data_IF_267890367915
#
_entry.id   IF_267890367915
#
_cell.length_a   1.000
_cell.length_b   1.000
_cell.length_c   1.000
_cell.angle_alpha   90.00
_cell.angle_beta   90.00
_cell.angle_gamma   90.00
#
_symmetry.space_group_name_H-M   'P 1'
#
loop_
_entity.id
_entity.type
_entity.pdbx_description
1 polymer ?
#
# COMPACT_ATOMS: atom_id res chain seq x y z
N UNK A 1 -7.24 18.23 -16.98
CA UNK A 1 -7.64 17.08 -16.97
C UNK A 1 -8.34 15.77 -17.52
N UNK A 2 -8.56 14.79 -17.67
CA UNK A 2 -9.22 14.04 -18.81
C UNK A 2 -10.48 13.50 -17.84
N UNK A 3 -11.77 14.59 -18.40
CA UNK A 3 -12.98 14.93 -17.88
C UNK A 3 -13.88 13.54 -18.45
N UNK A 4 -14.39 12.85 -17.96
CA UNK A 4 -15.28 11.93 -18.44
C UNK A 4 -16.86 11.93 -17.82
N UNK A 5 -17.74 11.92 -19.00
CA UNK A 5 -19.03 11.89 -18.75
C UNK A 5 -19.46 10.40 -17.43
N UNK A 6 -19.75 10.71 -16.78
CA UNK A 6 -20.54 9.45 -15.55
C UNK A 6 -21.52 9.99 -15.18
N UNK A 7 -22.54 8.60 -15.56
CA UNK A 7 -24.06 8.83 -14.36
C UNK A 7 -23.96 8.51 -12.94
N UNK A 8 -24.61 9.74 -12.84
CA UNK A 8 -24.70 9.35 -11.12
C UNK A 8 -25.46 8.04 -10.39
N UNK A 9 -26.14 7.26 -10.87
CA UNK A 9 -26.57 6.22 -10.68
C UNK A 9 -25.53 5.21 -10.82
N UNK A 10 -24.75 5.69 -11.96
CA UNK A 10 -23.73 4.39 -12.05
C UNK A 10 -22.59 4.52 -10.72
N UNK A 11 -22.28 5.15 -10.36
CA UNK A 11 -21.28 5.84 -9.18
C UNK A 11 -22.14 5.01 -7.96
N UNK A 12 -23.56 5.47 -7.47
CA UNK A 12 -24.31 4.92 -6.46
C UNK A 12 -24.01 3.26 -6.31
N UNK A 13 -24.56 2.67 -7.59
CA UNK A 13 -24.15 1.31 -7.95
C UNK A 13 -23.16 1.30 -7.55
N UNK A 14 -21.83 1.66 -8.56
CA UNK A 14 -20.08 0.95 -7.81
C UNK A 14 -20.15 0.91 -6.59
N UNK A 15 -20.31 2.29 -5.74
CA UNK A 15 -20.24 2.17 -4.09
C UNK A 15 -20.81 1.95 -3.32
N UNK A 16 -22.43 1.39 -3.70
CA UNK A 16 -23.32 1.20 -2.90
C UNK A 16 -23.69 1.95 -1.84
N UNK A 17 -24.01 3.11 -2.37
CA UNK A 17 -23.92 4.64 -2.21
C UNK A 17 -25.88 5.14 -2.32
N UNK A 18 -25.99 6.00 -1.90
CA UNK A 18 -27.47 6.65 -2.13
C UNK A 18 -27.29 8.42 -2.27
N UNK A 19 -27.97 8.75 -3.07
CA UNK A 19 -28.57 10.53 -3.33
C UNK A 19 -29.74 10.80 -3.43
N UNK A 20 -29.85 11.88 -3.88
CA UNK A 20 -31.33 12.26 -4.08
C UNK A 20 -32.16 11.96 -5.39
N UNK A 21 -33.01 11.84 -5.56
CA UNK A 21 -33.90 11.31 -6.13
C UNK A 21 -33.71 12.24 -7.72
N UNK A 22 -33.48 13.01 -7.56
CA UNK A 22 -33.21 14.04 -8.43
C UNK A 22 -31.87 13.89 -9.10
N UNK A 23 -31.22 13.62 -8.84
CA UNK A 23 -29.72 13.69 -9.76
C UNK A 23 -29.67 11.90 -10.23
N UNK A 24 -30.44 10.81 -9.89
CA UNK A 24 -29.95 9.33 -10.21
C UNK A 24 -29.85 9.22 -12.07
N UNK A 25 -30.82 10.26 -12.40
CA UNK A 25 -30.97 10.33 -14.20
C UNK A 25 -29.53 11.10 -14.51
N UNK A 26 -29.06 12.06 -13.49
CA UNK A 26 -28.14 12.75 -14.48
C UNK A 26 -27.06 12.25 -14.64
N UNK A 27 -26.41 12.79 -15.58
CA UNK A 27 -25.16 12.54 -16.33
C UNK A 27 -24.30 13.55 -16.59
N UNK A 28 -22.88 13.90 -15.93
CA UNK A 28 -21.87 15.11 -15.60
C UNK A 28 -20.72 14.52 -16.08
N UNK A 29 -19.89 15.22 -16.82
CA UNK A 29 -18.73 15.55 -17.12
C UNK A 29 -17.81 15.78 -15.74
N UNK A 30 -16.67 15.23 -15.41
CA UNK A 30 -16.95 15.51 -14.71
C UNK A 30 -14.93 14.98 -14.12
N UNK A 31 -14.27 15.08 -13.76
CA UNK A 31 -13.17 15.19 -13.55
C UNK A 31 -12.28 14.77 -11.40
N UNK A 32 -11.45 14.28 -10.92
CA UNK A 32 -11.44 14.14 -9.75
C UNK A 32 -10.91 15.49 -9.11
N UNK A 33 -11.20 15.88 -8.10
CA UNK A 33 -10.17 17.26 -7.48
C UNK A 33 -10.42 17.07 -5.74
N UNK A 34 -9.12 17.56 -5.23
CA UNK A 34 -8.98 17.87 -4.01
C UNK A 34 -9.96 18.62 -3.83
N UNK A 35 -10.91 18.39 -2.47
CA UNK A 35 -12.18 19.54 -2.29
C UNK A 35 -11.82 20.88 -1.96
N UNK A 36 -11.09 21.00 -1.56
CA UNK A 36 -10.73 22.66 -1.00
C UNK A 36 -10.00 23.40 -2.57
N UNK A 37 -9.59 22.79 -3.90
CA UNK A 37 -9.48 23.35 -5.74
C UNK A 37 -10.38 22.35 -6.37
N UNK A 38 -11.56 21.67 -5.83
CA UNK A 38 -12.76 21.36 -6.65
C UNK A 38 -13.38 23.05 -7.82
N UNK A 39 -13.76 22.48 -8.45
CA UNK A 39 -14.50 23.45 -9.50
C UNK A 39 -15.78 22.44 -9.46
N UNK A 40 -16.92 23.30 -10.76
CA UNK A 40 -18.41 22.97 -11.02
C UNK A 40 -18.48 21.34 -11.86
N UNK A 41 -17.24 20.77 -12.08
CA UNK A 41 -17.21 19.64 -12.81
C UNK A 41 -15.69 18.67 -11.92
N UNK A 42 -16.12 19.09 -10.71
CA UNK A 42 -15.26 17.87 -10.06
C UNK A 42 -16.35 17.16 -9.29
N UNK A 43 -15.26 15.49 -9.15
CA UNK A 43 -15.94 14.76 -8.23
C UNK A 43 -14.84 15.02 -7.09
N UNK A 44 -15.32 14.83 -5.80
CA UNK A 44 -14.59 14.95 -4.58
C UNK A 44 -14.77 13.73 -3.53
N UNK A 45 -14.64 13.93 -2.35
CA UNK A 45 -15.32 13.22 -1.05
C UNK A 45 -14.90 14.11 0.07
N UNK A 46 -15.65 14.01 1.56
CA UNK A 46 -15.53 14.68 2.74
C UNK A 46 -15.73 13.31 3.51
N UNK A 47 -14.56 13.09 4.37
CA UNK A 47 -14.59 11.58 5.59
C UNK A 47 -15.38 11.96 6.89
N UNK A 48 -15.71 13.54 7.11
CA UNK A 48 -16.17 14.26 7.90
C UNK A 48 -17.40 13.18 8.67
N UNK A 49 -17.94 12.81 9.81
CA UNK A 49 -19.16 11.76 10.80
C UNK A 49 -20.39 12.52 10.84
N UNK A 50 -20.14 14.02 11.11
CA UNK A 50 -20.72 15.01 11.98
C UNK A 50 -21.18 15.91 10.91
N UNK A 51 -22.03 16.29 10.29
CA UNK A 51 -22.69 17.83 9.70
C UNK A 51 -22.16 19.31 9.99
N UNK A 52 -21.60 19.05 11.79
CA UNK A 52 -20.98 20.28 12.16
C UNK A 52 -19.48 20.45 11.49
N UNK A 53 -19.09 19.39 11.39
CA UNK A 53 -17.87 19.05 11.05
C UNK A 53 -17.55 19.47 9.13
N UNK A 54 -18.38 18.78 8.59
CA UNK A 54 -18.39 18.50 7.36
C UNK A 54 -19.40 20.35 6.63
N UNK A 55 -20.13 20.59 7.34
CA UNK A 55 -20.54 22.09 6.83
C UNK A 55 -19.60 23.11 6.26
N UNK A 56 -18.70 22.86 6.60
CA UNK A 56 -17.24 24.46 6.61
C UNK A 56 -16.75 23.65 4.93
N UNK A 57 -16.61 22.26 4.63
CA UNK A 57 -15.99 21.47 3.74
C UNK A 57 -17.48 21.53 2.64
N UNK A 58 -18.46 21.27 3.23
CA UNK A 58 -19.63 21.31 1.74
C UNK A 58 -19.78 23.00 1.54
N UNK A 59 -20.09 23.99 2.31
CA UNK A 59 -20.38 25.29 1.61
C UNK A 59 -19.32 25.45 0.97
N UNK A 60 -18.17 25.26 0.90
CA UNK A 60 -16.91 26.24 0.55
C UNK A 60 -16.24 25.47 -0.87
N UNK A 61 -16.60 24.31 -0.71
CA UNK A 61 -16.11 23.74 -1.95
C UNK A 61 -16.90 23.63 -3.45
N UNK A 62 -16.53 23.71 -4.57
CA UNK A 62 -17.37 24.29 -5.96
C UNK A 62 -17.54 22.87 -6.55
N UNK A 63 -17.64 21.64 -6.06
CA UNK A 63 -17.43 20.58 -6.42
C UNK A 63 -18.93 20.16 -6.76
N UNK A 64 -19.04 19.86 -7.89
CA UNK A 64 -20.52 19.03 -8.62
C UNK A 64 -20.65 17.80 -7.68
N UNK A 65 -19.99 16.99 -7.47
CA UNK A 65 -20.34 15.58 -6.58
C UNK A 65 -19.43 15.48 -5.35
N UNK A 66 -19.99 14.92 -4.56
CA UNK A 66 -19.19 14.54 -2.70
C UNK A 66 -19.55 13.96 -2.95
N UNK A 67 -19.05 12.52 -2.55
CA UNK A 67 -19.20 11.32 -1.91
C UNK A 67 -19.22 11.78 -0.10
N UNK A 68 -19.72 11.33 0.64
CA UNK A 68 -19.95 11.88 2.02
C UNK A 68 -20.47 10.90 2.52
N UNK A 69 -20.34 10.60 4.18
CA UNK A 69 -20.69 9.31 4.98
C UNK A 69 -22.22 9.53 4.98
N UNK A 70 -22.31 8.03 5.27
CA UNK A 70 -23.97 8.09 5.55
C UNK A 70 -24.95 8.64 6.70
N UNK A 71 -23.04 8.70 7.55
CA UNK A 71 -23.81 9.08 9.17
C UNK A 71 -24.38 10.84 8.99
N UNK A 72 -24.13 11.75 8.07
CA UNK A 72 -24.44 12.99 7.88
C UNK A 72 -26.27 12.84 7.50
N UNK A 73 -26.63 13.60 8.31
CA UNK A 73 -28.12 13.78 8.43
C UNK A 73 -28.12 15.23 6.92
N UNK A 74 -28.17 14.73 5.29
CA UNK A 74 -28.65 15.68 4.62
C UNK A 74 -29.89 16.23 4.25
N UNK A 75 -30.50 17.27 4.31
CA UNK A 75 -31.85 17.16 3.60
C UNK A 75 -32.32 17.59 2.16
N UNK A 76 -32.67 17.33 1.90
CA UNK A 76 -33.25 17.90 0.34
C UNK A 76 -32.76 18.79 -0.34
N UNK A 77 -32.06 19.25 -1.01
CA UNK A 77 -31.90 20.62 -1.78
C UNK A 77 -31.14 21.48 -0.52
N UNK A 78 -30.48 20.89 0.29
CA UNK A 78 -30.28 21.71 1.21
C UNK A 78 -28.29 22.41 0.65
N UNK A 79 -27.90 21.99 -0.25
CA UNK A 79 -26.79 21.85 -1.06
C UNK A 79 -26.50 22.54 -2.52
N UNK A 80 -28.31 22.94 -2.43
CA UNK A 80 -28.45 23.53 -3.87
C UNK A 80 -28.03 22.74 -5.14
N UNK A 81 -27.23 22.77 -5.84
CA UNK A 81 -27.58 22.27 -7.03
C UNK A 81 -25.59 20.67 -7.10
N UNK A 82 -24.78 20.83 -5.55
CA UNK A 82 -24.37 19.98 -5.28
C UNK A 82 -25.53 18.51 -4.78
N UNK A 83 -24.32 17.25 -5.37
CA UNK A 83 -24.76 16.04 -5.63
C UNK A 83 -24.20 15.63 -4.28
N UNK A 84 -24.67 14.94 -2.94
CA UNK A 84 -23.94 14.36 -2.47
C UNK A 84 -24.42 13.02 -2.26
N UNK A 85 -23.46 12.17 -2.54
CA UNK A 85 -23.35 10.32 -2.60
C UNK A 85 -23.30 10.25 -1.36
N UNK A 86 -23.99 9.32 -0.31
CA UNK A 86 -24.11 9.00 0.53
C UNK A 86 -23.43 7.59 0.60
N UNK A 87 -22.70 7.35 1.37
CA UNK A 87 -21.34 5.85 1.69
C UNK A 87 -21.67 5.66 3.06
N UNK A 88 -21.09 4.32 3.11
CA UNK A 88 -20.70 4.17 5.02
C UNK A 88 -18.84 4.28 4.80
N UNK A 89 -17.85 4.56 3.80
CA UNK A 89 -16.72 4.81 4.00
C UNK A 89 -16.37 5.92 2.31
N UNK A 90 -16.06 6.79 2.92
CA UNK A 90 -16.30 7.99 1.59
C UNK A 90 -14.97 7.76 0.79
N UNK A 91 -13.88 7.69 1.52
CA UNK A 91 -12.76 7.57 1.02
C UNK A 91 -12.05 6.31 0.18
N UNK A 92 -12.96 4.86 0.88
CA UNK A 92 -12.80 4.04 0.30
C UNK A 92 -13.56 4.05 -1.03
N UNK A 93 -14.91 4.55 -1.16
CA UNK A 93 -15.98 4.90 -2.21
C UNK A 93 -14.92 5.68 -3.41
N UNK A 94 -14.46 6.49 -3.12
CA UNK A 94 -13.91 7.78 -3.79
C UNK A 94 -12.91 6.68 -4.76
N UNK A 95 -11.57 6.40 -3.97
CA UNK A 95 -10.67 5.07 -4.31
C UNK A 95 -11.34 3.76 -5.28
N UNK A 96 -12.53 3.67 -4.92
CA UNK A 96 -13.30 2.32 -6.12
C UNK A 96 -13.62 3.62 -7.28
N UNK A 97 -13.99 4.48 -7.59
CA UNK A 97 -14.39 5.30 -8.60
C UNK A 97 -13.05 5.71 -9.40
N UNK A 98 -12.15 6.17 -8.52
CA UNK A 98 -10.72 6.81 -9.33
C UNK A 98 -10.33 5.48 -10.18
N UNK A 99 -10.37 4.45 -9.48
CA UNK A 99 -10.08 3.07 -10.06
C UNK A 99 -10.71 2.58 -11.55
N UNK A 100 -11.82 2.78 -11.08
CA UNK A 100 -12.78 2.58 -12.55
C UNK A 100 -12.68 3.40 -13.55
N UNK A 101 -13.11 4.70 -13.04
CA UNK A 101 -13.28 5.86 -14.33
C UNK A 101 -12.07 6.86 -14.80
N UNK A 102 -10.88 6.75 -13.86
CA UNK A 102 -10.25 7.73 -14.14
C UNK A 102 -8.92 7.04 -13.75
N UNK A 103 -8.34 6.03 -13.42
CA UNK A 103 -6.96 5.49 -13.48
C UNK A 103 -6.84 5.04 -14.70
N UNK A 104 -5.68 5.23 -15.08
CA UNK A 104 -4.93 4.88 -16.41
C UNK A 104 -4.83 3.37 -16.46
N UNK A 105 -5.42 2.46 -17.68
CA UNK A 105 -4.86 0.97 -17.60
C UNK A 105 -3.35 0.92 -18.39
N UNK A 106 -2.93 0.40 -17.29
CA UNK A 106 -1.58 -0.29 -18.25
C UNK A 106 -1.99 -1.35 -19.19
N UNK A 107 -0.72 -1.12 -20.46
CA UNK A 107 -0.75 -2.23 -21.47
C UNK A 107 0.08 -3.60 -20.82
N UNK A 108 -0.18 -4.41 -20.54
CA UNK A 108 0.62 -5.56 -20.74
C UNK A 108 1.98 -5.87 -21.75
N UNK A 109 2.94 -6.39 -21.30
CA UNK A 109 3.87 -6.44 -21.86
C UNK A 109 5.07 -5.99 -21.39
N UNK A 110 6.18 -6.48 -22.38
CA UNK A 110 7.81 -6.01 -21.69
C UNK A 110 8.48 -5.38 -23.12
N UNK A 111 9.11 -4.59 -22.49
CA UNK A 111 9.49 -2.99 -23.01
C UNK A 111 10.50 -3.94 -23.83
N UNK A 112 10.73 -3.35 -25.01
CA UNK A 112 12.04 -3.54 -25.98
C UNK A 112 13.23 -3.57 -25.06
N UNK A 113 13.57 -2.39 -24.20
CA UNK A 113 14.89 -2.19 -23.54
C UNK A 113 15.07 -3.31 -21.79
N UNK A 114 14.13 -3.78 -21.74
CA UNK A 114 14.20 -5.39 -20.41
C UNK A 114 14.77 -6.29 -21.19
N UNK A 115 16.03 -6.51 -19.99
CA UNK A 115 16.85 -7.77 -20.21
C UNK A 115 16.49 -8.78 -18.96
N UNK A 116 15.68 -9.84 -19.25
CA UNK A 116 14.99 -10.75 -18.94
C UNK A 116 16.34 -12.02 -19.07
N UNK A 117 16.69 -12.79 -18.33
CA UNK A 117 17.07 -14.11 -17.90
C UNK A 117 16.11 -15.02 -19.17
N UNK A 118 16.72 -16.07 -19.61
CA UNK A 118 15.74 -16.63 -20.71
C UNK A 118 15.06 -17.49 -19.96
N UNK A 119 15.94 -18.49 -18.83
CA UNK A 119 14.86 -19.16 -17.83
C UNK A 119 13.69 -18.58 -16.62
N UNK A 120 13.43 -16.83 -16.80
CA UNK A 120 12.58 -16.42 -16.26
C UNK A 120 11.39 -16.67 -16.55
N UNK A 121 10.15 -16.54 -15.74
CA UNK A 121 9.06 -16.65 -16.40
C UNK A 121 8.02 -15.58 -16.03
N UNK A 122 7.56 -15.05 -17.00
CA UNK A 122 6.87 -13.89 -16.39
C UNK A 122 5.41 -14.05 -17.37
N UNK A 123 4.18 -13.98 -16.69
CA UNK A 123 3.00 -13.90 -16.86
C UNK A 123 2.42 -12.92 -18.03
N UNK A 124 2.05 -13.63 -18.98
CA UNK A 124 1.45 -12.33 -20.37
C UNK A 124 0.74 -11.31 -19.80
N UNK A 125 -0.08 -11.48 -18.58
CA UNK A 125 -0.97 -10.29 -18.58
C UNK A 125 0.06 -9.21 -17.05
N UNK A 126 1.32 -8.93 -17.71
CA UNK A 126 2.05 -8.52 -16.11
C UNK A 126 2.79 -7.35 -17.50
N UNK A 127 2.89 -5.94 -16.57
CA UNK A 127 3.78 -5.17 -17.29
C UNK A 127 5.09 -5.06 -16.71
N UNK A 128 6.20 -5.17 -17.91
CA UNK A 128 7.76 -5.03 -17.20
C UNK A 128 8.10 -3.97 -17.98
N UNK A 129 8.64 -2.63 -17.23
CA UNK A 129 9.18 -1.33 -18.08
C UNK A 129 10.16 -1.23 -18.47
N UNK A 130 10.68 0.28 -18.51
CA UNK A 130 12.31 0.06 -19.68
C UNK A 130 13.05 -0.49 -18.92
N UNK A 131 13.85 -0.55 -18.98
CA UNK A 131 15.67 -0.95 -18.47
C UNK A 131 15.34 -1.74 -17.18
N UNK A 132 14.12 -2.49 -17.27
CA UNK A 132 14.12 -3.80 -15.53
C UNK A 132 15.07 -4.94 -16.29
N UNK A 133 16.07 -5.58 -14.93
CA UNK A 133 16.47 -6.35 -15.25
C UNK A 133 15.73 -7.72 -14.23
N UNK A 134 15.44 -9.13 -15.08
CA UNK A 134 15.14 -9.93 -14.21
C UNK A 134 15.75 -10.94 -14.26
N UNK A 135 16.42 -11.66 -13.50
CA UNK A 135 17.37 -12.74 -13.27
C UNK A 135 16.00 -14.12 -13.06
N UNK A 136 17.32 -15.21 -13.35
CA UNK A 136 16.05 -16.73 -13.30
C UNK A 136 14.90 -16.62 -12.22
N UNK A 137 13.68 -16.17 -12.17
CA UNK A 137 12.63 -15.80 -11.26
C UNK A 137 11.44 -15.45 -12.31
N UNK A 138 11.03 -15.78 -11.05
CA UNK A 138 9.46 -15.74 -11.40
C UNK A 138 7.99 -14.47 -11.26
N UNK A 139 7.42 -14.19 -12.43
CA UNK A 139 6.83 -12.70 -12.16
C UNK A 139 5.16 -13.52 -12.28
N UNK A 140 4.02 -13.29 -11.53
CA UNK A 140 2.63 -13.44 -11.04
C UNK A 140 1.50 -12.13 -12.33
N UNK A 141 0.66 -12.84 -12.72
CA UNK A 141 -0.74 -12.34 -13.16
C UNK A 141 -0.54 -11.12 -13.09
N UNK A 142 -0.98 -10.23 -13.73
CA UNK A 142 -1.37 -8.45 -13.26
C UNK A 142 -0.43 -7.75 -12.37
N UNK A 143 1.06 -8.01 -12.47
CA UNK A 143 1.74 -7.68 -11.69
C UNK A 143 2.58 -6.43 -12.55
N UNK A 144 3.05 -5.47 -12.07
CA UNK A 144 3.60 -4.00 -12.35
C UNK A 144 4.79 -3.92 -12.12
N UNK A 145 5.87 -4.16 -13.10
CA UNK A 145 7.12 -3.70 -12.86
C UNK A 145 7.73 -2.55 -13.19
N UNK A 146 7.59 -1.21 -12.94
CA UNK A 146 8.27 -0.18 -13.52
C UNK A 146 9.42 0.25 -13.49
N UNK A 147 9.98 1.05 -14.18
CA UNK A 147 11.31 1.36 -15.02
C UNK A 147 12.40 1.20 -13.98
N UNK A 148 13.94 1.07 -14.81
CA UNK A 148 15.25 0.24 -13.76
C UNK A 148 14.76 0.08 -12.50
N UNK A 149 13.88 -1.06 -12.33
CA UNK A 149 14.01 -2.07 -11.66
C UNK A 149 14.58 -3.50 -11.43
N UNK A 150 15.89 -3.92 -10.68
CA UNK A 150 16.61 -4.98 -10.46
C UNK A 150 15.95 -6.29 -9.52
N UNK A 151 15.67 -6.85 -10.56
CA UNK A 151 15.40 -8.53 -9.54
C UNK A 151 15.94 -9.43 -10.27
N UNK A 152 16.88 -9.68 -8.90
CA UNK A 152 17.81 -10.97 -8.92
C UNK A 152 17.39 -12.41 -9.11
N UNK A 153 17.92 -13.40 -9.17
CA UNK A 153 17.66 -14.54 -9.76
C UNK A 153 17.04 -15.36 -8.18
N UNK A 154 16.09 -16.46 -8.35
CA UNK A 154 15.41 -16.90 -7.29
C UNK A 154 15.02 -15.63 -6.83
N UNK A 155 13.68 -14.57 -7.37
CA UNK A 155 12.51 -14.18 -6.76
C UNK A 155 11.40 -14.67 -7.38
N UNK A 156 10.38 -14.98 -6.24
CA UNK A 156 9.47 -15.27 -6.62
C UNK A 156 8.57 -14.45 -6.40
N UNK A 157 7.50 -13.38 -7.68
CA UNK A 157 6.48 -12.30 -7.16
C UNK A 157 5.37 -12.87 -7.33
N UNK A 158 3.87 -12.70 -6.53
CA UNK A 158 2.91 -13.24 -6.86
C UNK A 158 2.01 -12.44 -7.49
N UNK A 159 0.77 -12.22 -7.79
CA UNK A 159 -0.08 -11.79 -8.50
C UNK A 159 -0.47 -10.20 -7.97
N UNK A 160 -0.79 -9.36 -9.31
CA UNK A 160 -0.97 -8.27 -8.71
C UNK A 160 -0.08 -7.15 -7.94
N UNK A 161 1.39 -7.26 -8.22
CA UNK A 161 2.03 -6.63 -7.06
C UNK A 161 2.97 -5.84 -8.02
N UNK A 162 2.78 -4.86 -7.55
CA UNK A 162 3.62 -3.22 -8.29
C UNK A 162 5.14 -3.44 -7.67
N UNK A 163 6.04 -2.98 -8.21
CA UNK A 163 6.98 -2.65 -7.95
C UNK A 163 7.31 -1.44 -8.67
N UNK A 164 7.82 -0.62 -7.93
CA UNK A 164 8.22 0.93 -8.75
C UNK A 164 9.56 1.55 -8.67
N UNK A 165 9.74 2.26 -9.33
CA UNK A 165 11.04 2.47 -9.84
C UNK A 165 12.35 2.19 -9.26
N UNK A 166 13.68 1.99 -9.29
CA UNK A 166 15.02 1.53 -8.77
C UNK A 166 14.88 1.20 -8.08
N UNK A 167 13.75 0.11 -7.29
CA UNK A 167 13.88 -1.08 -6.75
C UNK A 167 14.66 -1.84 -6.98
N UNK A 168 15.26 -2.68 -5.70
CA UNK A 168 16.19 -3.95 -6.22
C UNK A 168 15.77 -4.94 -4.90
N UNK A 169 15.58 -5.97 -5.89
CA UNK A 169 15.12 -7.43 -4.91
C UNK A 169 15.93 -8.44 -4.91
N UNK A 170 16.00 -9.12 -3.98
CA UNK A 170 17.35 -10.42 -4.14
C UNK A 170 18.70 -9.73 -4.29
N UNK A 171 19.42 -9.10 -3.96
CA UNK A 171 20.78 -8.69 -3.49
C UNK A 171 20.98 -9.41 -2.59
N UNK A 172 22.39 -9.57 -2.66
CA UNK A 172 23.00 -10.37 -0.75
C UNK A 172 22.68 -9.40 0.37
N UNK A 173 22.38 -9.72 1.36
CA UNK A 173 22.03 -9.25 2.55
C UNK A 173 23.46 -9.00 3.19
N UNK A 174 23.97 -7.99 4.11
CA UNK A 174 24.65 -7.91 4.46
C UNK A 174 24.93 -8.80 5.82
N UNK A 175 25.87 -9.85 5.42
CA UNK A 175 26.55 -11.00 6.40
C UNK A 175 27.95 -11.20 6.08
N UNK A 176 28.33 -10.90 7.41
CA UNK A 176 30.53 -11.42 7.21
C UNK A 176 30.50 -12.00 8.59
N UNK A 177 31.80 -12.36 8.74
CA UNK A 177 31.86 -13.25 10.27
C UNK A 177 34.05 -12.89 10.10
N UNK A 178 34.18 -12.44 10.93
CA UNK A 178 35.92 -12.48 10.92
C UNK A 178 36.76 -13.74 11.26
N UNK A 179 37.30 -14.53 10.11
CA UNK A 179 38.47 -15.34 10.43
C UNK A 179 38.96 -15.22 11.59
N UNK A 180 40.45 -15.86 11.70
CA UNK A 180 41.48 -15.69 13.19
C UNK A 180 42.17 -14.31 13.01
N UNK A 181 42.28 -13.89 11.56
CA UNK A 181 43.08 -12.45 11.11
C UNK A 181 42.19 -12.03 11.21
N UNK A 182 41.33 -11.50 11.47
CA UNK A 182 40.16 -10.52 11.71
C UNK A 182 39.74 -10.19 10.44
N UNK A 183 40.09 -10.67 9.09
CA UNK A 183 39.23 -10.00 8.16
C UNK A 183 37.93 -10.77 7.61
N UNK A 184 36.83 -9.64 7.09
CA UNK A 184 35.81 -10.26 7.01
C UNK A 184 35.87 -11.03 5.86
N UNK A 185 34.49 -12.10 6.40
CA UNK A 185 34.79 -13.19 5.12
C UNK A 185 33.16 -13.53 5.03
N UNK A 186 32.87 -13.10 3.86
CA UNK A 186 31.17 -13.35 3.18
C UNK A 186 30.39 -14.30 3.84
N UNK A 187 29.36 -14.57 4.42
CA UNK A 187 28.49 -15.49 4.23
C UNK A 187 28.06 -15.39 3.11
N UNK A 188 27.60 -16.96 2.50
CA UNK A 188 26.82 -16.68 1.62
C UNK A 188 25.55 -16.91 1.40
N UNK A 189 24.74 -15.68 0.84
CA UNK A 189 23.52 -15.30 0.68
C UNK A 189 22.96 -17.19 -0.61
N UNK A 190 22.52 -18.26 -0.40
CA UNK A 190 21.94 -19.01 -1.50
C UNK A 190 20.52 -18.99 -1.96
N UNK A 191 19.50 -18.61 -0.86
CA UNK A 191 18.40 -18.76 -0.92
C UNK A 191 17.62 -17.41 -1.45
N UNK A 192 16.95 -17.26 -1.86
CA UNK A 192 15.72 -16.40 -2.54
C UNK A 192 14.92 -15.18 -1.66
N UNK A 193 13.94 -14.63 -2.63
CA UNK A 193 12.94 -13.52 -2.07
C UNK A 193 11.19 -14.06 -2.39
N UNK A 194 10.39 -14.41 -1.25
CA UNK A 194 9.34 -14.35 -2.03
C UNK A 194 8.35 -13.49 -1.38
N UNK A 195 7.91 -13.13 -2.58
CA UNK A 195 6.81 -11.87 -2.83
C UNK A 195 5.44 -12.54 -2.90
N UNK A 196 4.30 -12.26 -1.97
CA UNK A 196 2.89 -12.83 -2.36
C UNK A 196 1.98 -11.71 -2.65
N UNK A 197 0.98 -11.82 -3.12
CA UNK A 197 -0.07 -11.42 -3.99
C UNK A 197 -1.06 -9.68 -3.85
N UNK A 198 -0.71 -9.09 -4.37
CA UNK A 198 -1.16 -7.42 -4.40
C UNK A 198 -0.95 -7.06 -2.90
N UNK A 199 0.91 -7.20 -3.13
CA UNK A 199 1.79 -6.28 -2.59
C UNK A 199 2.30 -4.94 -3.49
N UNK A 200 2.40 -4.36 -2.78
CA UNK A 200 3.31 -2.97 -3.23
C UNK A 200 4.48 -2.28 -2.75
N UNK A 201 5.35 -2.29 -3.36
CA UNK A 201 6.83 -2.00 -3.29
C UNK A 201 7.13 -0.22 -3.64
N UNK A 202 7.13 0.57 -3.05
CA UNK A 202 7.71 2.01 -3.50
C UNK A 202 9.27 1.90 -3.90
N UNK A 203 9.23 3.18 -4.48
CA UNK A 203 10.53 3.41 -5.45
C UNK A 203 11.82 3.37 -4.38
N UNK A 204 12.86 2.95 -4.86
CA UNK A 204 14.26 2.65 -4.71
C UNK A 204 14.23 2.16 -3.19
N UNK A 205 13.09 0.98 -2.84
CA UNK A 205 13.26 0.12 -1.87
C UNK A 205 14.19 -0.82 -1.83
N UNK A 206 15.34 -1.54 -1.25
CA UNK A 206 15.74 -2.47 -1.27
C UNK A 206 15.20 -3.61 -0.35
N UNK A 207 15.41 -5.02 -1.00
CA UNK A 207 14.62 -5.97 -0.47
C UNK A 207 16.33 -7.43 -0.26
N UNK A 208 17.02 -7.71 0.63
CA UNK A 208 17.72 -8.47 0.35
C UNK A 208 17.15 -9.69 0.44
N UNK A 209 18.36 -10.75 -0.44
CA UNK A 209 17.56 -12.18 -0.38
C UNK A 209 17.89 -12.39 0.84
N UNK A 210 17.61 -13.91 1.80
CA UNK A 210 17.82 -14.73 2.74
C UNK A 210 19.20 -15.51 1.99
N UNK A 211 19.83 -15.93 3.72
CA UNK A 211 21.28 -16.82 3.46
C UNK A 211 20.18 -17.90 3.26
N UNK A 212 19.83 -18.83 4.08
CA UNK A 212 19.65 -20.10 3.71
C UNK A 212 18.30 -20.28 3.74
N UNK A 213 17.10 -19.33 4.26
CA UNK A 213 15.87 -19.41 4.19
C UNK A 213 15.66 -18.13 3.08
N UNK A 214 14.63 -18.02 2.29
CA UNK A 214 14.21 -16.56 2.07
C UNK A 214 13.35 -16.00 2.61
N UNK A 215 13.70 -14.76 2.12
CA UNK A 215 12.87 -13.41 2.74
C UNK A 215 11.84 -13.46 2.23
N UNK A 216 10.58 -12.97 3.05
CA UNK A 216 9.09 -13.17 2.78
C UNK A 216 8.38 -12.20 2.86
N UNK A 217 7.45 -11.80 2.16
CA UNK A 217 6.53 -10.83 2.08
C UNK A 217 5.33 -11.00 1.89
N UNK A 218 4.53 -10.61 2.82
CA UNK A 218 3.14 -11.84 2.79
C UNK A 218 1.65 -10.84 2.20
N UNK A 219 1.01 -11.35 1.25
CA UNK A 219 0.44 -10.67 1.04
C UNK A 219 -0.87 -9.63 1.36
N UNK A 220 -0.83 -8.17 0.32
CA UNK A 220 -1.46 -7.43 0.80
C UNK A 220 -0.33 -6.01 1.46
N UNK A 221 0.72 -6.75 1.55
CA UNK A 221 1.31 -5.75 2.33
C UNK A 221 1.91 -4.61 1.91
N UNK A 222 2.18 -3.44 2.19
CA UNK A 222 2.47 -2.27 1.20
C UNK A 222 3.80 -1.58 1.58
N UNK A 223 5.02 -1.76 1.20
CA UNK A 223 6.23 -1.24 1.37
C UNK A 223 6.59 -0.02 0.60
N UNK A 224 6.87 1.33 1.26
CA UNK A 224 6.82 2.62 0.62
C UNK A 224 8.64 3.20 0.15
N UNK A 225 8.47 4.09 -0.54
CA UNK A 225 9.82 4.30 -0.74
C UNK A 225 11.28 4.12 0.06
N UNK A 226 12.05 3.89 -0.50
CA UNK A 226 13.53 3.97 0.60
C UNK A 226 13.20 3.31 1.78
N UNK A 227 12.99 1.86 1.43
CA UNK A 227 12.47 1.03 2.82
C UNK A 227 13.86 0.73 2.39
N UNK A 228 14.74 0.23 3.93
CA UNK A 228 15.65 -1.42 3.63
C UNK A 228 14.80 -2.47 4.10
N UNK A 229 14.68 -3.61 3.43
CA UNK A 229 14.44 -5.06 3.83
C UNK A 229 15.68 -5.90 4.18
N UNK A 230 16.31 -5.67 5.31
CA UNK A 230 17.70 -7.41 5.28
C UNK A 230 16.81 -8.56 4.64
N UNK A 231 17.95 -9.41 4.88
CA UNK A 231 18.28 -10.72 4.63
C UNK A 231 17.42 -11.48 5.66
N UNK A 232 16.44 -12.29 5.50
CA UNK A 232 15.48 -13.46 6.56
C UNK A 232 14.08 -12.76 7.07
N UNK A 233 14.14 -11.65 6.60
CA UNK A 233 12.78 -11.04 6.87
C UNK A 233 11.95 -11.28 6.21
N UNK A 234 11.07 -11.55 7.77
CA UNK A 234 9.58 -12.00 7.49
C UNK A 234 8.65 -11.05 7.50
N UNK A 235 7.89 -10.60 6.67
CA UNK A 235 6.91 -9.77 6.95
C UNK A 235 5.08 -10.40 6.78
N UNK A 236 4.34 -10.34 7.57
CA UNK A 236 2.85 -10.78 6.91
C UNK A 236 1.88 -9.90 6.43
N UNK A 237 0.49 -10.52 6.54
CA UNK A 237 -0.06 -10.24 5.14
C UNK A 237 -0.81 -8.63 5.81
N UNK A 238 -1.11 -7.66 4.94
CA UNK A 238 -1.73 -6.69 4.75
C UNK A 238 -0.96 -5.49 6.26
N UNK A 239 0.32 -5.34 6.01
CA UNK A 239 1.37 -4.46 6.87
C UNK A 239 1.29 -3.33 6.03
N UNK A 240 1.97 -2.61 7.03
CA UNK A 240 2.23 -0.97 6.49
C UNK A 240 3.76 -0.48 6.87
N UNK A 241 4.70 -0.53 5.51
CA UNK A 241 6.14 -0.35 6.04
C UNK A 241 6.13 0.70 5.42
N UNK A 242 6.05 1.79 6.16
CA UNK A 242 6.79 3.66 5.60
C UNK A 242 7.78 4.09 5.46
N UNK A 243 7.89 5.05 4.67
CA UNK A 243 9.47 5.21 4.02
C UNK A 243 10.51 5.42 4.84
N UNK A 244 11.41 5.43 4.52
CA UNK A 244 12.78 5.44 5.33
C UNK A 244 12.90 4.23 6.27
N UNK A 245 11.85 3.49 6.35
CA UNK A 245 12.48 2.20 7.48
C UNK A 245 13.38 1.51 7.16
N UNK A 246 14.07 1.36 8.11
CA UNK A 246 15.07 0.16 8.58
C UNK A 246 14.57 -1.37 9.18
N UNK A 247 14.44 -1.92 8.69
CA UNK A 247 14.38 -3.64 8.98
C UNK A 247 15.50 -4.38 9.02
N UNK A 248 15.98 -4.55 10.19
CA UNK A 248 16.85 -5.50 10.66
C UNK A 248 17.17 -6.75 9.67
N UNK A 249 18.14 -7.67 9.91
CA UNK A 249 17.85 -9.27 9.34
C UNK A 249 17.74 -9.66 10.46
N UNK A 250 16.35 -11.37 9.60
CA UNK A 250 15.72 -12.05 10.77
C UNK A 250 14.60 -11.37 11.35
N UNK A 251 14.11 -10.20 11.35
CA UNK A 251 13.22 -9.71 11.74
C UNK A 251 11.52 -9.91 11.22
N UNK A 252 10.73 -10.49 12.14
CA UNK A 252 9.60 -10.82 12.37
C UNK A 252 8.41 -9.68 12.22
N UNK A 253 7.50 -9.22 11.56
CA UNK A 253 6.54 -8.26 11.74
C UNK A 253 5.28 -9.53 11.19
N UNK A 254 4.56 -9.19 12.30
CA UNK A 254 3.19 -10.00 11.90
C UNK A 254 1.81 -9.43 11.21
N UNK A 255 1.07 -10.07 10.89
CA UNK A 255 0.00 -9.35 10.13
C UNK A 255 -0.59 -8.41 10.59
N UNK A 256 -0.93 -7.07 9.58
CA UNK A 256 -1.97 -5.93 10.05
C UNK A 256 -1.08 -5.00 11.02
N UNK A 257 0.04 -5.42 10.71
CA UNK A 257 1.54 -4.25 11.97
C UNK A 257 1.92 -3.07 10.87
N UNK A 258 2.20 -2.00 11.74
CA UNK A 258 2.42 -0.84 10.93
C UNK A 258 3.82 -0.42 11.58
N UNK A 259 4.94 -0.04 10.37
CA UNK A 259 5.86 0.65 11.33
C UNK A 259 5.91 1.83 10.41
N UNK A 260 5.79 2.77 10.72
CA UNK A 260 5.81 4.12 10.32
C UNK A 260 7.03 4.91 10.23
N UNK A 261 6.98 5.66 9.50
CA UNK A 261 8.29 6.54 8.46
C UNK A 261 9.52 6.80 9.60
N UNK A 262 10.84 6.16 8.85
CA UNK A 262 11.85 6.65 9.24
C UNK A 262 11.99 5.85 10.51
N UNK A 263 11.76 4.77 10.68
CA UNK A 263 11.90 3.65 12.08
C UNK A 263 12.59 2.71 12.24
N UNK A 264 13.36 2.27 12.72
CA UNK A 264 14.51 1.49 13.16
C UNK A 264 14.60 0.49 13.94
N UNK A 265 14.57 -1.12 13.26
CA UNK A 265 13.83 -2.32 13.56
C UNK A 265 15.28 -2.77 13.86
N UNK A 266 15.63 -3.45 14.87
CA UNK A 266 17.09 -4.36 15.36
C UNK A 266 16.32 -5.35 14.49
N UNK A 267 17.85 -6.49 13.90
CA UNK A 267 17.43 -7.62 14.06
C UNK A 267 16.92 -8.61 14.98
N UNK A 268 16.30 -9.97 14.41
CA UNK A 268 15.78 -10.76 14.82
C UNK A 268 14.66 -10.62 15.96
N UNK A 269 14.15 -9.28 15.98
CA UNK A 269 13.39 -9.75 16.61
C UNK A 269 11.62 -9.46 16.28
N UNK A 270 10.56 -9.42 16.98
CA UNK A 270 9.19 -9.78 16.29
C UNK A 270 8.50 -8.47 17.01
N UNK A 271 7.74 -7.86 15.74
CA UNK A 271 6.72 -7.09 15.81
C UNK A 271 5.33 -7.91 15.42
N UNK A 272 4.99 -7.72 17.06
CA UNK A 272 3.41 -8.50 16.74
C UNK A 272 2.53 -8.52 15.94
N UNK A 273 1.24 -9.10 15.97
CA UNK A 273 0.11 -8.70 15.15
C UNK A 273 -0.31 -7.55 15.33
N UNK A 274 -0.68 -6.27 15.07
CA UNK A 274 -1.76 -5.70 14.93
C UNK A 274 -1.00 -4.24 15.70
N UNK A 275 0.22 -4.53 15.66
CA UNK A 275 0.89 -3.30 16.52
C UNK A 275 1.59 -2.47 15.70
N UNK A 276 2.28 -1.00 15.95
CA UNK A 276 2.41 0.20 15.73
C UNK A 276 3.81 0.83 16.10
N UNK A 277 4.50 0.58 14.59
CA UNK A 277 6.11 1.16 15.53
C UNK A 277 5.68 2.91 15.28
N UNK A 278 5.87 3.88 16.15
CA UNK A 278 5.89 5.06 15.85
C UNK A 278 6.98 5.94 14.88
N UNK A 279 6.49 7.13 14.62
CA UNK A 279 7.78 7.34 13.49
C UNK A 279 8.78 7.99 14.15
N UNK A 280 10.20 7.41 13.59
CA UNK A 280 11.47 7.52 13.77
C UNK A 280 11.55 6.78 15.39
N UNK A 281 11.19 5.86 15.53
CA UNK A 281 11.56 5.07 16.87
C UNK A 281 12.48 3.85 16.25
N UNK A 282 13.19 3.78 17.50
CA UNK A 282 14.59 3.20 17.61
C UNK A 282 14.12 1.89 18.06
N UNK A 283 13.66 0.43 17.67
CA UNK A 283 12.95 -0.82 18.20
C UNK A 283 14.43 -1.88 18.54
N UNK A 284 14.50 -1.86 20.11
CA UNK A 284 15.41 -2.83 20.34
C UNK A 284 15.39 -3.98 21.02
N UNK A 285 13.88 -4.46 21.11
CA UNK A 285 13.08 -5.24 22.01
C UNK A 285 12.02 -6.01 21.09
N UNK A 286 11.62 -7.02 21.01
CA UNK A 286 10.54 -7.44 20.56
C UNK A 286 9.20 -6.55 20.72
N UNK A 287 8.46 -6.48 19.90
CA UNK A 287 6.74 -5.78 20.44
C UNK A 287 5.43 -6.58 20.57
N UNK A 288 4.92 -6.69 21.81
CA UNK A 288 3.87 -7.45 21.44
C UNK A 288 3.00 -7.14 20.76
N UNK A 289 1.90 -8.01 21.02
CA UNK A 289 0.63 -8.07 19.86
C UNK A 289 -0.24 -6.69 19.91
N UNK A 290 -0.76 -5.78 19.02
CA UNK A 290 -1.78 -4.81 19.75
C UNK A 290 -1.18 -3.67 20.16
N UNK A 291 0.27 -3.97 20.38
CA UNK A 291 0.87 -2.84 21.13
C UNK A 291 1.05 -1.11 20.30
N UNK A 292 1.07 -0.29 20.52
CA UNK A 292 2.22 0.90 20.07
C UNK A 292 2.96 0.99 20.64
N UNK A 293 4.18 1.37 20.28
CA UNK A 293 5.55 1.53 20.97
C UNK A 293 6.35 3.22 19.82
N UNK A 294 6.89 3.94 20.83
CA UNK A 294 7.67 5.00 20.40
C UNK A 294 8.58 5.65 21.09
N UNK A 295 9.99 6.32 20.45
CA UNK A 295 11.01 6.62 20.98
C UNK A 295 12.16 5.98 20.71
N UNK A 296 13.02 6.53 21.21
CA UNK A 296 14.64 5.89 21.23
C UNK A 296 15.43 5.84 22.92
N UNK A 297 15.43 4.60 22.55
CA UNK A 297 14.62 3.22 22.31
C UNK A 297 13.14 3.60 22.42
N UNK A 298 12.79 2.64 21.64
CA UNK A 298 11.23 2.35 21.18
C UNK A 298 11.05 1.83 22.67
N UNK A 299 9.68 2.48 23.48
CA UNK A 299 8.99 2.25 24.46
C UNK A 299 7.24 1.78 24.03
N UNK A 300 6.79 0.14 24.76
CA UNK A 300 5.25 0.74 24.66
C UNK A 300 4.44 2.21 25.01
N UNK A 301 3.69 2.63 24.98
CA UNK A 301 2.76 3.92 25.07
C UNK A 301 1.73 3.50 25.72
N UNK A 302 0.90 2.81 24.84
CA UNK A 302 -0.40 2.20 25.00
C UNK A 302 -0.74 0.55 23.64
N UNK A 303 -1.97 0.38 23.97
CA UNK A 303 -2.50 -0.56 23.16
C UNK A 303 -3.16 0.14 22.08
N UNK A 304 -2.89 -0.88 20.84
CA UNK A 304 -3.41 -0.65 19.78
C UNK A 304 -4.89 -1.11 19.67
N UNK A 305 -5.89 -0.04 19.30
CA UNK A 305 -7.47 -0.81 18.99
C UNK A 305 -7.02 -1.47 17.85
N UNK A 306 -8.21 -2.78 18.20
CA UNK A 306 -8.41 -3.88 17.57
C UNK A 306 -9.61 -3.23 16.29
N UNK A 307 -8.89 -2.92 15.63
CA UNK A 307 -10.08 -3.09 14.14
C UNK A 307 -11.09 -4.00 13.55
N UNK A 308 -12.28 -3.14 13.29
CA UNK A 308 -13.53 -4.78 13.33
C UNK A 308 -13.25 -5.83 12.44
N UNK A 309 -12.23 -5.69 11.55
CA UNK A 309 -11.92 -6.85 10.67
C UNK A 309 -11.27 -7.93 11.37
N UNK A 310 -10.38 -7.68 12.35
CA UNK A 310 -9.71 -8.20 13.60
C UNK A 310 -10.74 -8.84 14.51
N UNK A 311 -11.13 -8.65 15.17
CA UNK A 311 -12.90 -8.90 15.95
C UNK A 311 -12.80 -10.04 15.87
N UNK A 312 -12.35 -11.05 16.39
CA UNK A 312 -13.11 -13.01 16.69
C UNK A 312 -14.21 -12.71 16.36
N UNK A 313 -15.30 -13.34 15.48
CA UNK A 313 -17.08 -13.21 15.42
C UNK A 313 -17.18 -14.11 17.54
N UNK A 314 -17.62 -13.56 17.92
CA UNK A 314 -17.89 -13.66 19.71
C UNK A 314 -17.18 -12.87 20.72
N UNK A 315 -16.43 -11.67 20.13
CA UNK A 315 -15.55 -10.55 21.06
C UNK A 315 -16.65 -9.30 20.87
N UNK A 316 -18.02 -9.31 20.48
CA UNK A 316 -19.05 -8.45 21.07
C UNK A 316 -19.99 -9.08 21.91
N UNK A 317 -19.84 -8.62 23.33
CA UNK A 317 -20.23 -8.34 24.20
C UNK A 317 -19.86 -7.48 25.09
#
# INVERSE_FOLDING_TARGET
MIEKNIRINDICELVGGNTEKAWLNASFSMHPAPVNKANGNSISFCTKNTLEEAMPILENTEAKVIICSNKLVVKEGQFGEKIIIQVSNPRLAFITVMQRYFEEKMEWGIAPSAVIDVDAKIHPNSYIGPHVYIGKSEIGEGSIIHANVSIYSKVMIGKRVTVNSGTVIGADGFGYERNEDGDLIKFPNVAGVVIEDDVDIGSNTCIDRGTLDSTFIGRGTKIDNLCHIAHNVIIGKNCSVIAQSMIGGSVVIEDYSWVAPSACIRDGITIGKNSVVGLGAVVTKSVGENQIVMGVPAKPIRENTIPSYLKKKGDEK
#
